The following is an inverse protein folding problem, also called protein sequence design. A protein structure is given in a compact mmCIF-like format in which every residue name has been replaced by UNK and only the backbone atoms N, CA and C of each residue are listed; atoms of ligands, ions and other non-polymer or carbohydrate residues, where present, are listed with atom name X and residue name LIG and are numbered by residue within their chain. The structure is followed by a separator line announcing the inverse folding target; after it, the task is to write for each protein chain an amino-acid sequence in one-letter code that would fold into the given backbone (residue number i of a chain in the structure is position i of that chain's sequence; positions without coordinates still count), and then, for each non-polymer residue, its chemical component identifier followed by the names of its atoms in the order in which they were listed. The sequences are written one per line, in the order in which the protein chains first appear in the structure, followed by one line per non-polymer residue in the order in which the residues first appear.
data_IF_914678087177
#
_entry.id   IF_914678087177
#
_cell.length_a   1.000
_cell.length_b   1.000
_cell.length_c   1.000
_cell.angle_alpha   90.00
_cell.angle_beta   90.00
_cell.angle_gamma   90.00
#
_symmetry.space_group_name_H-M   'P 1'
#
loop_
_entity.id
_entity.type
_entity.pdbx_description
1 polymer ?
#
# COMPACT_ATOMS: atom_id res chain seq x y z
N UNK A 1 -43.65 56.74 -24.57
CA UNK A 1 -44.62 56.29 -25.37
C UNK A 1 -44.19 54.62 -25.42
N UNK A 2 -45.50 54.20 -25.64
CA UNK A 2 -45.92 52.81 -25.40
C UNK A 2 -44.84 51.86 -26.97
N UNK A 3 -44.48 50.47 -26.15
CA UNK A 3 -44.99 49.27 -26.62
C UNK A 3 -44.22 47.72 -26.37
N UNK A 4 -45.47 47.12 -25.51
CA UNK A 4 -44.73 45.83 -25.59
C UNK A 4 -45.14 45.18 -27.09
N UNK A 5 -44.12 44.02 -27.01
CA UNK A 5 -44.10 43.08 -28.21
C UNK A 5 -43.46 41.46 -27.28
N UNK A 6 -44.08 41.16 -27.45
CA UNK A 6 -44.04 39.49 -27.15
C UNK A 6 -43.78 38.85 -28.69
N UNK A 7 -42.55 37.86 -28.76
CA UNK A 7 -42.10 36.90 -29.07
C UNK A 7 -41.35 35.61 -28.68
N UNK A 8 -41.94 34.62 -28.34
CA UNK A 8 -41.35 33.58 -28.72
C UNK A 8 -40.58 32.64 -27.90
N UNK A 9 -40.83 32.26 -26.88
CA UNK A 9 -39.53 31.19 -25.90
C UNK A 9 -40.20 29.88 -26.75
N UNK A 10 -39.39 29.69 -27.73
CA UNK A 10 -38.68 28.64 -28.55
C UNK A 10 -37.80 27.71 -27.50
N UNK A 11 -38.67 27.09 -26.86
CA UNK A 11 -38.48 25.79 -25.98
C UNK A 11 -37.33 24.58 -27.03
N UNK A 12 -36.40 24.94 -26.83
CA UNK A 12 -35.14 24.39 -27.30
C UNK A 12 -35.29 22.84 -26.81
N UNK A 13 -35.50 21.82 -28.09
CA UNK A 13 -35.11 20.68 -27.29
C UNK A 13 -33.73 20.38 -27.77
N UNK A 14 -32.70 20.62 -26.83
CA UNK A 14 -31.53 20.05 -26.89
C UNK A 14 -31.90 18.40 -26.63
N UNK A 15 -31.33 17.83 -27.65
CA UNK A 15 -31.59 16.14 -27.91
C UNK A 15 -30.63 15.56 -26.83
N UNK A 16 -30.98 14.36 -26.38
CA UNK A 16 -30.63 13.95 -25.99
C UNK A 16 -29.13 12.99 -26.19
N UNK A 17 -28.96 13.34 -27.92
CA UNK A 17 -28.39 12.57 -29.16
C UNK A 17 -26.51 12.59 -27.98
N UNK A 18 -26.35 14.45 -27.39
CA UNK A 18 -24.75 14.93 -27.43
C UNK A 18 -24.22 14.07 -26.11
N UNK A 19 -25.39 13.89 -25.26
CA UNK A 19 -24.66 13.45 -23.67
C UNK A 19 -24.72 11.59 -23.76
N UNK A 20 -25.25 10.86 -25.02
CA UNK A 20 -24.85 9.14 -25.19
C UNK A 20 -23.68 9.31 -25.87
N UNK A 21 -23.28 10.31 -26.62
CA UNK A 21 -21.91 10.25 -27.27
C UNK A 21 -20.88 10.87 -26.44
N UNK A 22 -21.27 11.65 -26.10
CA UNK A 22 -19.82 11.96 -24.67
C UNK A 22 -19.81 10.97 -23.31
N UNK A 23 -21.03 10.41 -23.01
CA UNK A 23 -21.14 8.94 -22.43
C UNK A 23 -19.82 8.10 -22.73
N UNK A 24 -20.10 7.37 -24.17
CA UNK A 24 -19.75 7.02 -24.55
C UNK A 24 -18.15 6.68 -24.74
N UNK A 25 -17.48 8.03 -25.39
CA UNK A 25 -16.33 8.43 -25.36
C UNK A 25 -15.55 8.05 -23.83
N UNK A 26 -16.07 9.06 -23.06
CA UNK A 26 -15.71 8.98 -21.48
C UNK A 26 -15.44 7.32 -21.33
N UNK A 27 -16.55 6.38 -21.23
CA UNK A 27 -16.55 4.87 -21.24
C UNK A 27 -14.97 4.48 -21.69
N UNK A 28 -15.20 4.86 -22.93
CA UNK A 28 -13.83 3.99 -23.78
C UNK A 28 -12.89 4.53 -23.52
N UNK A 29 -12.69 5.88 -23.28
CA UNK A 29 -11.55 6.56 -22.17
C UNK A 29 -10.65 5.97 -21.27
N UNK A 30 -11.91 5.52 -20.38
CA UNK A 30 -11.60 5.23 -18.86
C UNK A 30 -11.14 3.34 -19.32
N UNK A 31 -11.96 3.04 -20.35
CA UNK A 31 -11.38 1.63 -20.55
C UNK A 31 -10.35 1.43 -20.88
N UNK A 32 -9.71 2.14 -21.58
CA UNK A 32 -8.71 2.60 -22.31
C UNK A 32 -7.52 2.72 -21.22
N UNK A 33 -7.55 3.45 -20.20
CA UNK A 33 -6.91 3.71 -19.58
C UNK A 33 -6.73 2.84 -18.13
N UNK A 34 -7.87 2.16 -18.17
CA UNK A 34 -8.14 0.63 -17.10
C UNK A 34 -7.30 -0.25 -17.88
N UNK A 35 -7.24 -0.31 -18.95
CA UNK A 35 -6.55 -1.77 -19.98
C UNK A 35 -5.09 -1.29 -20.12
N UNK A 36 -4.21 -2.05 -19.28
CA UNK A 36 -2.86 -1.89 -19.35
C UNK A 36 -2.91 -2.83 -20.54
N UNK A 37 -2.27 -2.09 -22.01
CA UNK A 37 -1.51 -2.79 -22.92
C UNK A 37 -0.77 -3.36 -22.82
N UNK A 38 -0.86 -5.11 -22.97
CA UNK A 38 0.42 -5.91 -22.39
C UNK A 38 1.77 -5.32 -22.45
N UNK A 39 2.34 -4.88 -21.61
CA UNK A 39 3.65 -4.69 -21.95
C UNK A 39 3.63 -6.28 -20.75
N UNK A 40 4.13 -7.24 -21.49
CA UNK A 40 5.25 -8.54 -20.44
C UNK A 40 6.61 -8.23 -20.18
N UNK A 41 6.31 -6.77 -18.79
CA UNK A 41 7.28 -6.39 -18.02
C UNK A 41 6.79 -7.26 -16.70
N UNK A 42 7.52 -8.32 -17.01
CA UNK A 42 7.47 -9.39 -16.02
C UNK A 42 7.46 -8.42 -14.69
N UNK A 43 6.88 -7.88 -13.38
CA UNK A 43 7.14 -7.11 -12.67
C UNK A 43 8.39 -8.26 -12.04
N UNK A 44 9.58 -8.20 -11.92
CA UNK A 44 10.36 -8.01 -10.58
C UNK A 44 9.96 -7.52 -9.71
N UNK A 45 9.02 -7.91 -9.16
CA UNK A 45 8.43 -7.31 -7.51
C UNK A 45 9.85 -7.59 -6.81
N UNK A 46 10.68 -6.59 -6.80
CA UNK A 46 11.62 -6.67 -5.68
C UNK A 46 11.56 -7.55 -4.46
N UNK A 47 11.82 -8.23 -4.51
CA UNK A 47 11.80 -9.37 -3.14
C UNK A 47 11.94 -8.52 -1.94
N UNK A 48 10.93 -7.88 -1.13
CA UNK A 48 11.41 -7.25 -0.37
C UNK A 48 12.13 -8.06 0.91
N UNK A 49 13.54 -7.62 0.79
CA UNK A 49 14.61 -8.26 1.93
C UNK A 49 13.94 -8.38 3.28
N UNK A 50 13.72 -9.54 3.65
CA UNK A 50 13.25 -9.89 4.74
C UNK A 50 14.35 -10.10 6.02
N UNK A 51 14.53 -10.18 6.89
CA UNK A 51 15.81 -10.30 7.63
C UNK A 51 15.28 -12.10 8.74
N UNK A 52 16.18 -12.38 9.55
CA UNK A 52 15.91 -13.49 10.21
C UNK A 52 16.47 -13.11 11.80
N UNK A 53 15.69 -13.27 12.38
CA UNK A 53 15.50 -13.10 13.92
C UNK A 53 15.75 -14.56 14.92
N UNK A 54 15.53 -14.57 15.91
CA UNK A 54 15.19 -15.91 17.39
C UNK A 54 14.25 -15.23 17.39
N UNK A 55 13.28 -16.29 17.99
CA UNK A 55 12.10 -16.36 18.94
C UNK A 55 12.21 -15.60 20.12
N UNK A 56 13.22 -15.48 20.86
CA UNK A 56 13.44 -14.87 21.72
C UNK A 56 13.93 -13.22 21.56
N UNK A 57 14.46 -12.93 20.77
CA UNK A 57 15.31 -11.41 20.18
C UNK A 57 13.40 -10.82 19.53
N UNK A 58 12.65 -12.02 19.39
CA UNK A 58 11.14 -10.97 19.24
C UNK A 58 10.45 -10.99 20.30
N UNK A 59 10.26 -11.94 21.10
CA UNK A 59 9.45 -11.45 22.87
C UNK A 59 10.54 -10.78 23.01
N UNK A 60 11.28 -10.11 23.30
CA UNK A 60 12.42 -9.56 24.07
C UNK A 60 12.72 -8.36 23.30
N UNK A 61 11.89 -8.09 22.09
CA UNK A 61 12.13 -6.99 21.20
C UNK A 61 11.98 -5.84 21.68
N UNK A 62 10.62 -5.12 22.99
CA UNK A 62 10.11 -3.47 22.89
C UNK A 62 11.51 -3.08 23.48
N UNK A 63 11.59 -1.39 23.27
CA UNK A 63 12.77 -0.79 23.68
C UNK A 63 13.95 -1.04 23.35
N UNK A 64 14.36 -2.12 22.34
CA UNK A 64 15.44 -2.28 21.49
C UNK A 64 15.28 -1.47 20.57
N UNK A 65 16.37 -1.10 20.02
CA UNK A 65 16.61 0.16 18.60
C UNK A 65 16.57 -0.78 17.30
N UNK A 66 16.55 0.36 16.60
CA UNK A 66 16.41 -0.16 14.91
C UNK A 66 17.98 -0.93 14.64
N UNK A 67 19.05 -0.27 15.24
CA UNK A 67 20.30 -0.34 14.95
C UNK A 67 20.72 -1.59 15.57
N UNK A 68 19.78 -2.03 16.80
CA UNK A 68 20.16 -3.57 17.17
C UNK A 68 19.64 -4.42 15.92
N UNK A 69 18.39 -4.51 15.48
CA UNK A 69 18.11 -5.25 14.52
C UNK A 69 19.16 -5.38 13.45
N UNK A 70 18.80 -4.14 13.19
CA UNK A 70 20.30 -4.09 11.86
C UNK A 70 21.71 -4.35 11.82
N UNK A 71 21.86 -4.91 12.62
CA UNK A 71 23.44 -5.73 13.04
C UNK A 71 23.24 -6.99 13.06
N UNK A 72 21.64 -7.84 13.81
CA UNK A 72 21.54 -8.90 13.51
C UNK A 72 21.19 -9.16 12.56
N UNK A 73 20.47 -8.91 11.62
CA UNK A 73 20.17 -8.69 10.14
C UNK A 73 20.87 -8.69 9.39
N UNK A 74 21.73 -7.95 9.37
CA UNK A 74 22.86 -7.45 8.19
C UNK A 74 22.57 -6.82 6.93
N UNK A 75 21.84 -5.91 7.14
CA UNK A 75 20.94 -4.82 6.66
C UNK A 75 20.13 -3.77 6.99
N UNK A 76 19.90 -2.67 6.69
CA UNK A 76 19.27 -1.60 7.05
C UNK A 76 17.63 -1.47 6.95
N UNK A 77 16.93 -1.27 7.95
CA UNK A 77 15.68 -1.55 8.08
C UNK A 77 15.01 0.45 7.29
N UNK A 78 14.25 -0.05 6.23
CA UNK A 78 13.83 1.51 5.63
C UNK A 78 12.33 1.07 5.12
N UNK A 79 11.81 1.87 4.35
CA UNK A 79 10.74 2.21 3.84
C UNK A 79 10.46 0.85 2.47
N UNK A 80 11.51 0.67 1.78
CA UNK A 80 11.99 -0.58 0.58
C UNK A 80 11.40 -1.73 1.50
N UNK A 81 11.52 -2.18 2.85
CA UNK A 81 11.65 -3.50 3.17
C UNK A 81 10.64 -3.64 4.80
N UNK A 82 10.23 -2.54 4.90
CA UNK A 82 8.80 -2.14 5.94
C UNK A 82 7.47 -3.22 5.50
N UNK A 83 6.77 -2.78 6.15
CA UNK A 83 5.06 -3.58 5.81
C UNK A 83 4.06 -2.53 5.97
N UNK A 84 4.39 -1.63 6.91
CA UNK A 84 3.71 -0.25 6.80
C UNK A 84 4.82 0.97 6.94
N UNK A 85 5.07 1.94 6.61
CA UNK A 85 5.83 2.84 6.77
C UNK A 85 4.61 4.83 6.80
N UNK A 86 5.06 5.08 8.16
CA UNK A 86 4.39 6.46 8.52
C UNK A 86 5.76 6.86 9.65
N UNK A 87 4.95 8.58 9.43
CA UNK A 87 5.51 9.29 10.46
C UNK A 87 5.32 8.64 11.71
N UNK A 88 4.65 8.15 12.01
CA UNK A 88 4.36 7.97 13.28
C UNK A 88 4.71 6.34 13.91
N UNK A 89 5.05 5.30 12.54
CA UNK A 89 5.48 4.25 13.14
C UNK A 89 5.92 3.38 11.70
N UNK A 90 6.71 2.29 11.77
CA UNK A 90 7.68 2.11 10.74
C UNK A 90 7.38 0.13 10.97
N UNK A 91 7.12 -0.34 10.58
CA UNK A 91 6.43 -2.11 10.37
C UNK A 91 7.25 -2.85 9.79
N UNK A 92 7.57 -3.68 10.56
CA UNK A 92 8.76 -4.68 9.78
C UNK A 92 8.61 -6.15 10.07
N UNK A 93 8.32 -7.08 9.06
CA UNK A 93 8.08 -8.45 9.24
C UNK A 93 9.55 -9.49 9.00
N UNK A 94 9.59 -10.32 10.08
CA UNK A 94 11.23 -10.71 10.19
C UNK A 94 10.90 -11.95 10.52
N UNK A 95 11.44 -13.10 9.92
CA UNK A 95 11.18 -14.43 10.45
C UNK A 95 12.33 -14.62 10.97
N UNK A 96 11.58 -16.20 11.78
CA UNK A 96 11.68 -16.36 12.87
C UNK A 96 12.51 -18.14 12.82
N UNK A 97 13.91 -18.04 13.20
CA UNK A 97 14.88 -19.40 12.62
C UNK A 97 14.60 -20.60 13.52
N UNK A 98 14.06 -19.91 14.57
CA UNK A 98 13.80 -20.98 15.65
C UNK A 98 12.34 -21.71 15.60
N UNK A 99 11.74 -21.12 15.20
CA UNK A 99 9.88 -21.33 15.57
C UNK A 99 9.65 -21.70 14.13
N UNK A 100 8.85 -23.06 14.25
CA UNK A 100 7.90 -23.69 13.05
C UNK A 100 6.21 -22.94 12.69
N UNK A 101 5.45 -22.54 11.83
CA UNK A 101 4.27 -22.03 11.70
C UNK A 101 2.95 -23.34 12.23
N UNK A 102 1.95 -23.32 12.54
CA UNK A 102 1.38 -24.09 12.53
C UNK A 102 1.41 -25.76 11.97
N UNK A 103 1.86 -25.39 10.40
CA UNK A 103 1.59 -26.72 9.44
C UNK A 103 2.83 -27.43 9.63
N UNK A 104 4.20 -26.95 10.35
CA UNK A 104 5.28 -27.30 10.04
C UNK A 104 6.33 -26.55 8.78
N UNK A 105 5.93 -25.84 8.82
CA UNK A 105 6.48 -24.73 7.36
C UNK A 105 7.59 -23.69 8.00
N UNK A 106 8.27 -23.07 7.29
CA UNK A 106 9.78 -22.03 8.15
C UNK A 106 9.06 -20.64 7.91
N UNK A 107 7.81 -20.34 8.25
CA UNK A 107 6.60 -19.25 7.82
C UNK A 107 6.12 -18.65 9.23
N UNK A 108 7.24 -18.86 10.29
CA UNK A 108 7.03 -17.87 11.57
C UNK A 108 7.48 -16.46 11.06
N UNK A 109 6.70 -15.32 11.21
CA UNK A 109 7.45 -14.28 11.30
C UNK A 109 6.99 -13.86 12.73
N UNK A 110 7.75 -12.79 13.04
CA UNK A 110 7.67 -11.46 14.10
C UNK A 110 7.55 -10.09 13.24
N UNK A 111 6.27 -9.45 13.72
CA UNK A 111 5.95 -8.21 13.51
C UNK A 111 6.81 -7.32 14.66
N UNK A 112 7.55 -6.30 14.19
CA UNK A 112 8.32 -4.93 15.13
C UNK A 112 7.59 -4.11 14.46
N UNK A 113 7.15 -2.78 15.35
CA UNK A 113 6.65 -1.63 15.36
C UNK A 113 7.65 -0.84 15.66
N UNK A 114 8.49 -0.04 14.93
CA UNK A 114 9.79 0.93 15.50
C UNK A 114 9.20 2.54 15.34
N UNK A 115 9.04 3.34 16.56
CA UNK A 115 8.41 4.75 16.78
C UNK A 115 9.93 5.28 15.79
N UNK A 116 9.74 5.93 14.87
CA UNK A 116 10.87 6.98 14.10
C UNK A 116 11.23 7.84 14.93
N UNK A 117 10.37 7.99 16.06
CA UNK A 117 10.96 9.58 17.00
C UNK A 117 11.98 9.16 17.88
N UNK A 118 11.79 7.69 18.18
CA UNK A 118 12.65 6.90 19.55
C UNK A 118 13.59 6.01 18.82
N UNK A 119 13.44 5.63 17.71
CA UNK A 119 14.10 4.66 16.91
C UNK A 119 14.14 3.45 17.57
N UNK A 120 13.20 3.15 18.71
CA UNK A 120 12.94 2.10 19.49
C UNK A 120 11.80 1.38 19.21
N UNK A 121 11.72 -0.50 19.19
CA UNK A 121 10.39 -0.90 19.29
C UNK A 121 9.05 -0.38 19.83
N UNK A 122 8.24 -0.10 19.43
CA UNK A 122 7.23 -0.19 20.70
C UNK A 122 6.50 -1.11 20.93
N UNK A 123 6.29 -1.96 19.69
CA UNK A 123 5.23 -3.31 20.07
C UNK A 123 5.77 -4.35 18.92
N UNK A 124 5.07 -5.53 19.32
CA UNK A 124 5.31 -6.49 18.28
C UNK A 124 4.42 -7.49 18.71
N UNK A 125 4.07 -8.29 17.30
CA UNK A 125 3.25 -9.49 17.12
C UNK A 125 4.06 -10.93 16.48
N UNK A 126 3.58 -11.59 16.83
CA UNK A 126 4.12 -12.95 16.29
C UNK A 126 2.76 -14.10 15.97
N UNK A 127 2.11 -13.65 14.95
CA UNK A 127 0.65 -14.26 14.15
C UNK A 127 1.05 -15.81 14.07
N UNK A 128 0.18 -16.64 14.40
CA UNK A 128 0.04 -18.16 14.94
C UNK A 128 -0.15 -18.56 13.45
#
# INVERSE_FOLDING_TARGET
MKKILLCGLILASVSCADFQKSMQDQMNAVNAALTPKGTNAQQNASARKVGTITNEQCKTSIGKSRSYFEQIIGFKLNESNSSSYTSFSETYNLRIADRKDRLGGNYAICVIAIDPQTDNVTTFSMPV
#
